data_IF_640893358684
#
_entry.id   IF_640893358684
#
_cell.length_a   1.000
_cell.length_b   1.000
_cell.length_c   1.000
_cell.angle_alpha   90.00
_cell.angle_beta   90.00
_cell.angle_gamma   90.00
#
_symmetry.space_group_name_H-M   'P 1'
#
loop_
_entity.id
_entity.type
_entity.pdbx_description
1 polymer ?
#
# COMPACT_ATOMS: atom_id res chain seq x y z
N UNK A 1 1.19 12.43 12.98
CA UNK A 1 2.05 12.91 11.55
C UNK A 1 3.22 13.42 11.66
N UNK A 2 4.14 13.92 12.88
CA UNK A 2 4.62 14.63 13.04
C UNK A 2 6.21 13.85 13.45
N UNK A 3 5.83 12.77 13.23
CA UNK A 3 6.85 11.85 14.12
C UNK A 3 7.73 10.78 12.83
N UNK A 4 7.52 11.07 11.24
CA UNK A 4 7.97 10.17 9.96
C UNK A 4 8.38 10.89 9.26
N UNK A 5 9.84 11.01 9.00
CA UNK A 5 10.73 11.47 8.00
C UNK A 5 10.71 10.83 6.72
N UNK A 6 9.44 10.03 5.95
CA UNK A 6 8.98 9.85 4.46
C UNK A 6 8.61 11.31 3.69
N UNK A 7 8.26 12.25 4.60
CA UNK A 7 8.03 13.64 3.63
C UNK A 7 9.01 14.14 2.88
N UNK A 8 8.83 14.02 1.75
CA UNK A 8 10.20 14.96 0.84
C UNK A 8 9.59 16.48 0.78
N UNK A 9 10.38 17.58 1.04
CA UNK A 9 10.36 19.02 1.25
C UNK A 9 10.62 19.62 -0.51
N UNK A 10 9.46 19.63 -0.87
CA UNK A 10 9.05 20.36 -2.36
C UNK A 10 10.55 22.03 -2.42
N UNK A 11 11.72 22.11 -2.00
CA UNK A 11 12.17 23.23 -2.06
C UNK A 11 13.30 23.29 -2.74
N UNK A 12 12.78 24.36 -3.70
CA UNK A 12 14.18 24.60 -5.02
C UNK A 12 15.33 24.13 -5.04
N UNK A 13 15.98 24.20 -3.91
CA UNK A 13 17.39 23.30 -3.99
C UNK A 13 17.74 22.22 -3.94
N UNK A 14 16.57 20.96 -3.52
CA UNK A 14 16.23 19.65 -3.53
C UNK A 14 16.14 19.60 -4.81
N UNK A 15 14.66 20.49 -5.46
CA UNK A 15 14.56 20.07 -6.92
C UNK A 15 16.29 20.16 -7.73
N UNK A 16 16.68 21.56 -7.53
CA UNK A 16 17.54 22.17 -8.70
C UNK A 16 18.84 20.71 -8.40
N UNK A 17 19.05 20.07 -7.55
CA UNK A 17 19.80 19.20 -6.98
C UNK A 17 19.54 17.49 -7.48
N UNK A 18 17.90 17.25 -7.71
CA UNK A 18 17.52 16.01 -8.52
C UNK A 18 17.84 16.60 -9.69
N UNK A 19 17.80 17.41 -10.43
CA UNK A 19 17.27 17.84 -11.73
C UNK A 19 19.00 17.53 -12.38
N UNK A 20 19.87 18.44 -11.46
CA UNK A 20 21.53 18.20 -11.81
C UNK A 20 21.89 16.80 -12.02
N UNK A 21 21.59 15.68 -10.85
CA UNK A 21 22.48 14.62 -10.61
C UNK A 21 21.10 13.77 -11.56
N UNK A 22 20.13 13.97 -11.95
CA UNK A 22 19.90 12.92 -12.97
C UNK A 22 20.06 13.32 -14.32
N UNK A 23 20.89 14.76 -14.65
CA UNK A 23 21.06 15.07 -15.93
C UNK A 23 22.45 14.82 -15.65
N UNK A 24 23.27 14.53 -15.21
CA UNK A 24 24.66 13.55 -14.80
C UNK A 24 24.53 12.75 -14.61
N UNK A 25 23.88 11.74 -14.38
CA UNK A 25 23.87 10.30 -14.21
C UNK A 25 23.33 9.66 -15.96
N UNK A 26 22.56 10.21 -16.71
CA UNK A 26 22.12 10.44 -17.88
C UNK A 26 22.82 10.69 -18.64
N UNK A 27 23.81 11.83 -18.68
CA UNK A 27 25.01 12.31 -19.71
C UNK A 27 25.99 10.85 -19.71
N UNK A 28 26.60 10.76 -18.59
CA UNK A 28 27.29 9.68 -18.06
C UNK A 28 27.03 7.92 -18.63
N UNK A 29 25.80 8.27 -18.71
CA UNK A 29 25.62 6.84 -18.94
C UNK A 29 25.42 5.67 -17.86
N UNK A 30 24.86 6.21 -16.81
CA UNK A 30 25.01 5.09 -15.14
C UNK A 30 24.58 4.59 -15.44
N UNK A 31 24.26 3.01 -14.61
CA UNK A 31 23.62 1.99 -14.51
C UNK A 31 22.27 2.42 -13.58
N UNK A 32 21.21 1.52 -13.84
CA UNK A 32 20.50 1.48 -13.25
C UNK A 32 20.11 1.34 -11.68
N UNK A 33 21.16 0.77 -11.18
CA UNK A 33 21.42 0.60 -9.71
C UNK A 33 21.74 2.39 -9.54
N UNK A 34 22.03 3.08 -9.70
CA UNK A 34 22.99 4.45 -9.68
C UNK A 34 21.78 5.17 -9.55
N UNK A 35 20.38 5.01 -10.53
CA UNK A 35 18.96 6.06 -10.54
C UNK A 35 18.13 5.40 -9.63
N UNK A 36 18.46 4.29 -8.91
CA UNK A 36 17.24 3.47 -8.44
C UNK A 36 17.68 3.76 -6.73
N UNK A 37 19.32 4.06 -6.67
CA UNK A 37 19.91 4.11 -5.44
C UNK A 37 19.63 5.49 -4.97
N UNK A 38 20.14 6.54 -6.00
CA UNK A 38 19.66 8.50 -5.73
C UNK A 38 18.08 8.39 -5.85
N UNK A 39 17.58 7.72 -6.42
CA UNK A 39 15.68 7.86 -6.15
C UNK A 39 15.39 7.24 -4.67
N UNK A 40 15.65 6.12 -4.25
CA UNK A 40 15.90 5.85 -3.13
C UNK A 40 16.21 6.63 -1.71
N UNK A 41 17.14 7.26 -2.13
CA UNK A 41 17.94 7.97 -0.89
C UNK A 41 16.86 9.22 -0.53
N UNK A 42 16.96 9.88 -2.24
CA UNK A 42 16.74 11.73 -2.09
C UNK A 42 14.67 11.73 -2.01
N UNK A 43 14.57 10.77 -3.56
CA UNK A 43 12.86 10.60 -3.38
C UNK A 43 12.26 9.69 -2.93
N UNK A 44 12.39 8.80 -2.56
CA UNK A 44 11.67 7.77 -1.56
C UNK A 44 12.08 7.44 -0.34
N UNK A 45 12.10 8.33 0.16
CA UNK A 45 12.56 8.16 1.46
C UNK A 45 11.87 7.50 3.00
N UNK A 46 12.89 6.90 4.15
CA UNK A 46 12.17 6.03 4.91
C UNK A 46 12.53 6.77 6.20
N UNK A 47 11.65 5.78 7.18
CA UNK A 47 12.25 6.29 8.36
C UNK A 47 13.32 5.69 9.08
N UNK A 48 14.25 6.39 9.85
CA UNK A 48 15.46 5.31 10.72
C UNK A 48 15.13 4.01 10.98
N UNK A 49 15.43 2.54 11.25
CA UNK A 49 15.18 1.33 11.34
C UNK A 49 15.37 1.77 12.81
N UNK A 50 13.87 1.29 13.95
CA UNK A 50 13.91 1.24 15.22
C UNK A 50 13.63 0.30 15.58
N UNK A 51 14.25 -0.56 16.56
CA UNK A 51 14.45 -2.01 17.18
C UNK A 51 13.16 -1.68 18.17
N UNK A 52 12.62 -0.42 18.69
CA UNK A 52 11.47 -0.08 19.69
C UNK A 52 11.01 0.93 19.91
N UNK A 53 9.37 1.08 19.14
CA UNK A 53 9.08 2.40 18.83
C UNK A 53 8.37 2.68 20.37
N UNK A 54 8.43 3.81 20.83
CA UNK A 54 7.33 4.27 21.73
C UNK A 54 5.45 3.61 21.38
N UNK A 55 5.31 3.54 22.11
CA UNK A 55 3.79 3.08 22.13
C UNK A 55 2.94 4.29 21.86
N UNK A 56 3.12 4.59 20.93
CA UNK A 56 2.35 6.00 20.11
C UNK A 56 0.80 5.72 19.66
N UNK A 57 0.65 4.44 19.34
CA UNK A 57 -0.74 4.27 18.77
C UNK A 57 -0.27 4.44 17.16
N UNK A 58 0.17 5.87 16.81
CA UNK A 58 0.12 6.02 15.84
C UNK A 58 1.12 4.99 14.15
N UNK A 59 -0.22 5.26 12.57
CA UNK A 59 0.59 4.69 12.13
C UNK A 59 1.49 4.99 11.43
N UNK A 60 2.73 4.24 10.98
CA UNK A 60 3.89 4.71 10.56
C UNK A 60 4.02 3.93 9.41
N UNK A 61 5.25 4.18 8.89
CA UNK A 61 5.69 3.54 7.77
C UNK A 61 7.13 2.73 7.88
N UNK A 62 6.63 1.49 6.65
CA UNK A 62 8.88 1.06 7.21
C UNK A 62 8.39 0.36 5.30
N UNK A 63 9.74 1.23 4.85
CA UNK A 63 10.09 0.93 3.53
C UNK A 63 10.94 -0.16 3.50
N UNK A 64 10.54 -1.36 2.75
CA UNK A 64 11.35 -2.33 2.49
C UNK A 64 11.45 -2.55 1.23
N UNK A 65 13.05 -3.15 1.14
CA UNK A 65 13.86 -3.51 -0.60
C UNK A 65 14.07 -4.84 -0.39
N UNK A 66 13.86 -5.01 -1.37
CA UNK A 66 13.92 -6.62 -2.32
C UNK A 66 12.90 -7.59 -1.44
N UNK A 67 12.16 -6.89 -0.73
CA UNK A 67 11.08 -7.99 0.44
C UNK A 67 10.82 -9.32 -0.39
N UNK A 68 10.68 -10.53 -0.18
CA UNK A 68 10.16 -11.51 -0.33
C UNK A 68 9.22 -11.85 0.51
N UNK A 69 7.89 -11.81 -0.01
CA UNK A 69 7.00 -12.26 0.76
C UNK A 69 5.90 -13.55 0.09
N UNK A 70 6.43 -14.51 0.46
CA UNK A 70 5.50 -15.60 -0.45
C UNK A 70 3.96 -16.08 0.44
N UNK A 71 2.84 -16.38 -0.33
CA UNK A 71 1.80 -16.56 0.33
C UNK A 71 1.86 -18.10 0.63
N UNK A 72 1.03 -18.81 1.49
CA UNK A 72 0.70 -20.01 1.81
C UNK A 72 -0.35 -20.55 1.51
N UNK A 73 -0.11 -21.99 1.05
CA UNK A 73 -1.15 -22.63 0.81
C UNK A 73 -2.22 -23.55 2.39
N UNK A 74 -1.56 -22.79 3.34
CA UNK A 74 -1.80 -22.90 4.76
C UNK A 74 -3.39 -22.70 4.52
N UNK A 75 -4.48 -22.96 4.96
CA UNK A 75 -5.71 -22.92 5.40
C UNK A 75 -5.50 -21.82 6.54
N UNK A 76 -4.67 -21.84 7.27
CA UNK A 76 -4.18 -20.58 8.88
C UNK A 76 -3.31 -19.59 8.04
N UNK A 77 -2.87 -19.66 6.86
CA UNK A 77 -2.24 -18.43 6.40
C UNK A 77 -2.95 -17.53 6.11
N UNK A 78 -2.46 -16.14 6.68
CA UNK A 78 -2.67 -14.94 6.52
C UNK A 78 -2.37 -13.97 5.29
N UNK A 79 -1.40 -14.66 4.27
CA UNK A 79 -1.24 -14.25 3.40
C UNK A 79 -1.57 -15.17 2.42
N UNK A 80 -2.78 -14.79 1.29
CA UNK A 80 -3.09 -15.89 0.17
C UNK A 80 -2.77 -15.45 -1.12
N UNK A 81 -2.47 -16.41 -2.14
CA UNK A 81 -2.52 -15.49 -3.33
C UNK A 81 -3.78 -15.56 -3.79
N UNK A 82 -4.57 -14.14 -4.99
CA UNK A 82 -5.56 -14.30 -5.44
C UNK A 82 -5.63 -15.12 -6.32
N UNK A 83 -7.13 -15.43 -6.63
CA UNK A 83 -7.27 -16.66 -7.84
C UNK A 83 -7.52 -16.24 -9.03
N UNK A 84 -7.06 -16.74 -9.77
CA UNK A 84 -6.97 -16.80 -11.46
C UNK A 84 -8.19 -16.39 -12.05
N UNK A 85 -8.52 -15.45 -12.43
CA UNK A 85 -9.97 -14.98 -12.83
C UNK A 85 -10.28 -15.79 -14.30
N UNK A 86 -9.05 -15.91 -15.16
CA UNK A 86 -9.02 -16.76 -16.40
C UNK A 86 -8.56 -18.50 -16.11
N UNK A 87 -9.52 -19.09 -16.69
CA UNK A 87 -9.25 -20.59 -17.10
C UNK A 87 -8.36 -20.80 -18.06
N UNK A 88 -6.68 -20.20 -17.57
CA UNK A 88 -5.47 -20.57 -18.46
C UNK A 88 -4.76 -21.56 -18.23
N UNK A 89 -4.41 -22.81 -19.38
CA UNK A 89 -4.51 -24.11 -19.27
C UNK A 89 -2.93 -23.97 -18.87
N UNK A 90 -2.22 -22.86 -18.30
CA UNK A 90 -1.19 -22.60 -18.08
C UNK A 90 -0.75 -22.02 -16.76
N UNK A 91 0.19 -22.78 -16.29
CA UNK A 91 1.12 -22.53 -15.38
C UNK A 91 1.01 -21.94 -13.95
N UNK A 92 0.64 -22.40 -13.07
CA UNK A 92 0.68 -21.75 -11.88
C UNK A 92 1.64 -21.06 -11.21
N UNK A 93 1.40 -19.77 -10.90
CA UNK A 93 2.16 -18.78 -10.55
C UNK A 93 2.34 -19.11 -9.20
N UNK A 94 4.15 -18.70 -8.61
CA UNK A 94 4.72 -19.01 -8.37
C UNK A 94 4.69 -17.53 -6.93
N UNK A 95 4.19 -16.72 -7.42
CA UNK A 95 4.27 -15.57 -6.43
C UNK A 95 5.41 -14.88 -5.98
N UNK A 96 6.73 -14.95 -6.60
CA UNK A 96 8.06 -15.28 -6.53
C UNK A 96 8.38 -13.96 -6.98
N UNK A 97 7.96 -13.06 -6.30
CA UNK A 97 7.97 -11.54 -6.59
C UNK A 97 9.14 -10.87 -5.59
N UNK A 98 9.79 -10.07 -6.00
CA UNK A 98 10.73 -9.23 -5.34
C UNK A 98 10.78 -7.79 -5.53
N UNK A 99 10.00 -6.73 -4.96
CA UNK A 99 9.97 -5.40 -5.31
C UNK A 99 11.24 -5.06 -5.10
N UNK A 100 11.44 -3.72 -5.84
CA UNK A 100 13.21 -3.07 -5.50
C UNK A 100 12.67 -2.28 -4.10
N UNK A 101 11.71 -1.66 -4.01
CA UNK A 101 11.16 -0.60 -3.12
C UNK A 101 9.49 -0.95 -2.66
N UNK A 102 9.19 -1.17 -1.73
CA UNK A 102 7.83 -1.52 -0.82
C UNK A 102 7.04 -0.72 0.13
N UNK A 103 6.86 -0.07 0.35
CA UNK A 103 6.01 0.91 1.91
C UNK A 103 5.17 -0.06 2.29
N UNK A 104 5.67 -0.47 3.45
CA UNK A 104 4.19 -1.09 4.27
C UNK A 104 4.05 -0.26 5.75
N UNK A 105 2.95 -0.67 6.45
CA UNK A 105 2.26 -0.14 7.53
C UNK A 105 3.14 -0.89 9.24
N UNK A 106 3.76 0.07 9.50
CA UNK A 106 4.17 -0.64 11.00
C UNK A 106 3.25 -0.90 12.12
N UNK A 107 3.07 -1.64 12.77
CA UNK A 107 2.70 -2.44 13.78
C UNK A 107 3.51 -1.94 15.05
N UNK A 108 4.56 -2.02 14.71
CA UNK A 108 5.46 -1.65 16.33
C UNK A 108 5.26 -0.48 16.97
N UNK A 109 4.34 0.63 16.62
CA UNK A 109 4.17 1.80 17.42
C UNK A 109 2.21 1.14 18.13
N UNK A 110 2.05 0.32 18.10
CA UNK A 110 0.74 -0.94 18.76
C UNK A 110 1.29 -1.24 19.92
N UNK A 111 0.71 -1.96 21.24
CA UNK A 111 0.49 -2.49 22.26
C UNK A 111 0.39 -3.81 21.37
N UNK A 112 1.52 -4.40 22.35
CA UNK A 112 2.34 -5.93 21.76
C UNK A 112 1.31 -7.29 21.82
N UNK A 113 0.19 -6.58 22.73
CA UNK A 113 -0.92 -7.42 22.69
C UNK A 113 -1.62 -7.68 22.52
N UNK A 114 -2.16 -5.93 21.67
CA UNK A 114 -3.00 -6.21 20.19
C UNK A 114 -2.59 -6.70 19.30
N UNK A 115 -1.18 -6.33 18.99
CA UNK A 115 -0.38 -6.65 17.52
C UNK A 115 -0.65 -8.66 18.03
N UNK A 116 -0.36 -9.34 18.83
CA UNK A 116 -0.82 -10.44 18.59
C UNK A 116 -2.31 -10.83 17.97
N UNK A 117 -3.35 -10.01 18.65
CA UNK A 117 -4.18 -10.12 18.17
C UNK A 117 -4.37 -9.78 16.43
N UNK A 118 -4.47 -9.21 16.36
CA UNK A 118 -4.02 -8.11 15.05
C UNK A 118 -3.83 -9.68 13.73
N UNK A 119 -2.39 -10.12 14.21
CA UNK A 119 -1.78 -11.21 13.56
C UNK A 119 -2.84 -12.27 13.25
N UNK A 120 -4.04 -12.80 14.22
CA UNK A 120 -4.83 -13.25 13.80
C UNK A 120 -5.72 -12.88 12.90
N UNK A 121 -5.78 -12.09 12.08
CA UNK A 121 -6.73 -11.59 10.97
C UNK A 121 -6.32 -10.95 9.71
N UNK A 122 -4.96 -10.44 9.77
CA UNK A 122 -4.57 -9.96 8.78
C UNK A 122 -2.69 -10.18 8.98
N UNK A 123 -2.07 -10.44 7.90
CA UNK A 123 -0.77 -11.00 7.83
C UNK A 123 -0.29 -9.57 8.08
N UNK A 124 0.87 -10.26 9.11
CA UNK A 124 2.34 -9.28 9.71
C UNK A 124 3.25 -9.79 9.70
N UNK A 125 4.03 -9.44 8.94
CA UNK A 125 5.78 -10.21 8.70
C UNK A 125 6.63 -9.79 9.39
N UNK A 126 7.24 -10.75 10.61
CA UNK A 126 7.96 -10.88 11.22
C UNK A 126 7.53 -9.69 12.67
N UNK A 127 6.46 -10.02 12.94
CA UNK A 127 5.53 -9.08 13.73
C UNK A 127 5.67 -7.41 14.03
N UNK A 128 5.68 -7.29 12.50
CA UNK A 128 6.81 -5.79 12.11
C UNK A 128 6.19 -5.23 11.27
N UNK A 129 5.31 -5.67 10.12
CA UNK A 129 5.09 -4.83 9.40
C UNK A 129 3.69 -5.80 8.25
N UNK A 130 2.89 -4.87 8.00
CA UNK A 130 1.44 -5.44 7.43
C UNK A 130 1.01 -4.43 6.38
N UNK A 131 0.04 -4.74 5.59
CA UNK A 131 -0.65 -4.02 4.94
C UNK A 131 0.04 -3.16 3.56
N UNK A 132 0.70 -3.80 3.01
CA UNK A 132 1.62 -2.65 1.68
C UNK A 132 0.50 -1.75 0.74
N UNK A 133 1.05 -0.61 0.67
CA UNK A 133 0.28 0.25 0.06
C UNK A 133 1.06 0.62 -1.08
N UNK A 134 2.49 0.67 -1.51
CA UNK A 134 3.18 1.57 -2.36
C UNK A 134 4.33 0.78 -2.55
N UNK A 135 4.47 0.46 -4.27
CA UNK A 135 5.33 -0.15 -4.62
C UNK A 135 5.97 0.10 -5.95
N UNK A 136 7.27 0.09 -5.60
CA UNK A 136 8.40 0.56 -6.89
C UNK A 136 9.08 -0.85 -7.56
N UNK A 137 9.49 -0.22 -8.97
CA UNK A 137 10.00 -1.26 -10.02
C UNK A 137 10.94 0.04 -10.92
N UNK A 138 12.09 -0.14 -10.33
CA UNK A 138 13.40 -0.44 -11.29
C UNK A 138 13.62 -0.92 -13.05
N UNK A 139 13.70 0.24 -13.83
CA UNK A 139 13.93 -0.86 -15.31
C UNK A 139 15.09 0.08 -16.24
N UNK A 140 15.65 -0.96 -17.10
CA UNK A 140 16.88 0.01 -17.67
C UNK A 140 16.37 0.03 -19.16
N UNK A 141 14.97 -0.49 -19.27
CA UNK A 141 15.00 -0.04 -21.07
C UNK A 141 13.83 -0.69 -21.47
N UNK A 142 13.02 0.18 -22.79
CA UNK A 142 11.38 -0.23 -22.53
C UNK A 142 10.79 -1.54 -22.67
N UNK A 143 11.49 -2.53 -23.55
CA UNK A 143 10.94 -4.14 -23.01
C UNK A 143 10.90 -4.03 -21.77
N UNK A 144 11.63 -3.49 -20.51
CA UNK A 144 11.39 -4.29 -19.56
C UNK A 144 10.39 -3.06 -18.82
N UNK A 145 9.47 -2.62 -18.91
CA UNK A 145 8.49 -1.35 -18.35
C UNK A 145 7.29 -2.48 -18.31
N UNK A 146 6.31 -2.98 -19.48
CA UNK A 146 5.76 -4.13 -19.31
C UNK A 146 6.17 -5.09 -18.36
N UNK A 147 7.12 -5.31 -17.99
CA UNK A 147 7.84 -6.25 -16.93
C UNK A 147 6.95 -5.19 -15.54
N UNK A 148 7.81 -4.39 -15.17
CA UNK A 148 7.54 -3.58 -14.49
C UNK A 148 6.38 -3.56 -13.97
N UNK A 149 4.93 -2.88 -14.77
CA UNK A 149 4.05 -2.93 -15.10
C UNK A 149 3.46 -3.90 -14.29
N UNK A 150 3.41 -5.32 -14.86
CA UNK A 150 3.53 -6.92 -14.70
C UNK A 150 3.62 -6.77 -12.88
N UNK A 151 4.62 -6.53 -12.32
CA UNK A 151 5.46 -6.76 -11.27
C UNK A 151 4.31 -6.11 -9.97
N UNK A 152 4.27 -4.64 -10.17
CA UNK A 152 3.21 -3.61 -9.76
C UNK A 152 2.29 -4.43 -9.95
N UNK A 153 1.25 -4.69 -10.71
CA UNK A 153 -0.43 -5.51 -10.72
C UNK A 153 -0.18 -6.63 -10.14
N UNK A 154 1.10 -7.24 -10.08
CA UNK A 154 1.24 -8.98 -9.27
C UNK A 154 1.25 -8.58 -7.49
N UNK A 155 2.38 -6.98 -7.36
CA UNK A 155 1.89 -7.02 -6.11
C UNK A 155 1.23 -6.35 -5.55
N UNK A 156 0.22 -5.42 -6.16
CA UNK A 156 -1.04 -4.78 -5.97
C UNK A 156 -2.11 -6.07 -5.76
N UNK A 157 -2.29 -6.83 -6.63
CA UNK A 157 -3.45 -7.87 -6.21
C UNK A 157 -3.13 -8.31 -5.96
N UNK A 158 -1.97 -9.33 -5.26
CA UNK A 158 -1.30 -9.77 -3.88
C UNK A 158 -2.25 -9.16 -2.28
N UNK A 159 -1.81 -7.58 -2.33
CA UNK A 159 -2.35 -6.63 -1.64
C UNK A 159 -3.75 -6.24 -1.10
N UNK A 160 -4.39 -5.98 -2.71
CA UNK A 160 -5.81 -5.82 -2.31
C UNK A 160 -6.62 -7.46 -2.06
N UNK A 161 -6.11 -8.00 -3.01
CA UNK A 161 -7.22 -9.54 -2.04
C UNK A 161 -6.98 -9.43 -0.80
N UNK A 162 -5.68 -9.58 0.12
CA UNK A 162 -5.85 -10.18 1.43
C UNK A 162 -6.61 -8.93 1.77
N UNK A 163 -6.57 -7.47 1.38
CA UNK A 163 -7.07 -6.86 2.22
C UNK A 163 -8.60 -6.97 1.86
N UNK A 164 -8.77 -7.37 0.52
CA UNK A 164 -10.65 -7.67 0.45
C UNK A 164 -11.13 -9.05 1.41
N UNK A 165 -10.16 -9.88 1.87
CA UNK A 165 -10.57 -11.07 2.38
C UNK A 165 -10.89 -10.62 4.20
N UNK A 166 -10.03 -9.31 4.32
CA UNK A 166 -10.17 -9.15 5.51
C UNK A 166 -11.30 -8.23 6.07
N UNK A 167 -12.14 -7.50 4.76
CA UNK A 167 -12.97 -6.41 4.91
C UNK A 167 -14.39 -7.07 4.68
N UNK A 168 -14.26 -8.56 3.63
CA UNK A 168 -15.06 -9.60 3.87
C UNK A 168 -15.83 -10.16 5.39
N UNK A 169 -14.39 -10.52 5.91
CA UNK A 169 -14.52 -10.89 7.27
C UNK A 169 -15.13 -10.29 8.07
N UNK A 170 -14.90 -8.95 8.08
CA UNK A 170 -15.85 -7.78 8.85
C UNK A 170 -17.24 -8.04 8.91
N UNK A 171 -17.44 -7.87 6.96
CA UNK A 171 -19.09 -8.04 6.90
C UNK A 171 -19.83 -8.94 6.92
N UNK A 172 -19.16 -10.25 7.29
CA UNK A 172 -19.41 -11.09 7.92
C UNK A 172 -20.43 -10.97 9.72
N UNK A 173 -18.83 -10.35 9.93
CA UNK A 173 -19.16 -10.15 11.60
C UNK A 173 -20.66 -9.05 11.91
N UNK A 174 -20.46 -8.08 11.13
CA UNK A 174 -21.45 -7.09 10.48
C UNK A 174 -23.04 -7.23 9.87
N UNK A 175 -23.05 -8.62 9.60
CA UNK A 175 -23.88 -9.10 8.66
C UNK A 175 -24.37 -7.64 8.08
N UNK A 176 -23.43 -7.24 7.10
CA UNK A 176 -23.42 -6.17 5.85
C UNK A 176 -23.40 -6.54 4.42
N UNK A 177 -23.51 -6.23 3.46
CA UNK A 177 -23.43 -6.31 2.03
C UNK A 177 -22.22 -5.42 1.73
N UNK A 178 -21.23 -5.78 0.92
CA UNK A 178 -20.52 -5.06 0.55
C UNK A 178 -21.45 -3.97 -0.83
N UNK A 179 -20.63 -2.74 -0.64
CA UNK A 179 -20.69 -1.49 -1.59
C UNK A 179 -19.39 -0.41 -1.80
N UNK A 180 -20.10 0.21 -2.80
CA UNK A 180 -19.21 1.59 -2.85
C UNK A 180 -18.44 1.88 -2.27
N UNK A 181 -18.75 2.49 -1.08
CA UNK A 181 -18.48 2.88 0.11
C UNK A 181 -17.04 2.34 0.85
N UNK A 182 -16.82 1.01 0.51
CA UNK A 182 -16.19 -0.15 1.00
C UNK A 182 -14.89 -0.02 -0.02
N UNK A 183 -15.35 0.39 -1.31
CA UNK A 183 -13.84 0.25 -2.19
C UNK A 183 -12.96 1.78 -2.35
N UNK A 184 -13.52 2.96 -1.56
CA UNK A 184 -13.14 3.51 -1.13
C UNK A 184 -11.15 3.64 -0.86
N UNK A 185 -11.32 2.80 -0.14
CA UNK A 185 -9.89 2.71 0.83
C UNK A 185 -9.02 1.47 0.22
N UNK A 186 -9.40 0.81 -0.94
CA UNK A 186 -8.89 -0.45 -1.32
C UNK A 186 -8.70 -0.36 -2.67
N UNK A 187 -7.09 0.55 -2.53
CA UNK A 187 -6.47 0.70 -3.50
C UNK A 187 -5.01 0.33 -3.12
N UNK A 188 -3.67 0.49 -4.35
CA UNK A 188 -2.28 0.24 -4.60
C UNK A 188 -1.70 0.77 -5.47
N UNK A 189 -0.42 1.65 -4.61
CA UNK A 189 -0.15 2.49 -5.46
C UNK A 189 1.42 1.94 -6.29
N UNK A 190 1.46 2.01 -7.30
CA UNK A 190 2.55 1.64 -8.02
C UNK A 190 3.59 2.78 -8.71
N UNK A 191 4.89 2.64 -9.05
CA UNK A 191 5.44 3.56 -9.40
C UNK A 191 6.65 2.66 -10.05
N UNK A 192 6.81 3.02 -11.50
CA UNK A 192 7.93 2.46 -12.58
C UNK A 192 8.61 3.25 -12.74
N UNK A 193 9.95 3.84 -12.50
CA UNK A 193 10.79 4.29 -13.23
C UNK A 193 12.28 3.73 -14.35
N UNK A 194 12.59 4.32 -15.14
CA UNK A 194 12.95 4.19 -16.28
C UNK A 194 13.88 5.84 -16.40
N UNK A 195 15.30 5.26 -16.32
CA UNK A 195 16.37 6.39 -15.84
C UNK A 195 15.88 7.61 -15.00
N UNK A 196 15.39 8.60 -16.05
CA UNK A 196 14.66 10.02 -15.10
C UNK A 196 13.28 9.88 -15.64
N UNK A 197 12.58 8.93 -16.64
CA UNK A 197 11.03 8.95 -16.76
C UNK A 197 10.48 8.14 -16.02
N UNK A 198 9.04 8.59 -15.11
CA UNK A 198 8.85 7.68 -14.30
C UNK A 198 6.98 8.18 -14.44
N UNK A 199 6.05 6.58 -13.98
CA UNK A 199 4.98 6.62 -13.90
C UNK A 199 4.58 6.44 -12.93
N UNK A 200 3.16 6.91 -12.36
CA UNK A 200 2.53 6.37 -10.95
C UNK A 200 1.63 6.13 -11.27
N UNK A 201 0.75 4.41 -11.06
CA UNK A 201 -0.05 3.58 -11.04
C UNK A 201 -0.78 3.66 -9.66
N UNK A 202 -1.73 3.69 -10.36
CA UNK A 202 -3.32 3.70 -9.06
C UNK A 202 -3.98 2.47 -9.63
N UNK A 203 -3.77 1.58 -8.96
CA UNK A 203 -4.25 -0.26 -8.87
C UNK A 203 -5.25 -0.20 -7.71
N UNK A 204 -6.90 -0.33 -8.80
CA UNK A 204 -8.00 -0.77 -7.85
C UNK A 204 -8.69 -1.74 -8.12
N UNK A 205 -9.91 -2.39 -7.34
CA UNK A 205 -10.68 -3.24 -7.29
C UNK A 205 -11.52 -3.14 -8.77
N UNK A 206 -11.54 -4.35 -9.54
CA UNK A 206 -12.93 -4.19 -11.22
C UNK A 206 -14.18 -3.70 -9.90
N UNK A 207 -14.87 -3.19 -10.86
CA UNK A 207 -16.07 -2.96 -10.27
C UNK A 207 -16.70 -4.27 -10.04
N UNK A 208 -17.69 -4.01 -9.57
CA UNK A 208 -18.63 -5.68 -8.81
C UNK A 208 -20.25 -5.11 -9.02
N UNK A 209 -21.20 -5.92 -9.62
CA UNK A 209 -22.14 -5.55 -9.33
C UNK A 209 -22.69 -4.85 -7.57
N UNK A 210 -23.26 -4.20 -7.68
CA UNK A 210 -23.28 -4.17 -5.91
C UNK A 210 -25.07 -3.59 -5.90
N UNK A 211 -25.70 -4.28 -4.56
CA UNK A 211 -25.11 -4.79 -3.40
C UNK A 211 -24.44 -6.30 -3.73
N UNK A 212 -23.17 -6.75 -2.91
CA UNK A 212 -22.80 -8.39 -3.04
C UNK A 212 -23.10 -8.60 -1.34
N UNK A 213 -23.61 -9.96 -1.45
CA UNK A 213 -23.15 -10.70 0.03
C UNK A 213 -22.29 -10.97 0.03
N UNK A 214 -21.42 -10.90 1.18
CA UNK A 214 -20.11 -11.28 1.82
C UNK A 214 -19.63 -12.78 1.40
N UNK A 215 -20.88 -14.03 1.49
CA UNK A 215 -21.07 -15.57 1.27
C UNK A 215 -21.02 -15.31 -0.44
N UNK A 216 -21.02 -14.74 -1.32
CA UNK A 216 -21.13 -14.31 -2.67
C UNK A 216 -19.69 -14.16 -3.40
N UNK A 217 -19.29 -12.83 -2.61
CA UNK A 217 -18.31 -12.18 -3.02
C UNK A 217 -17.18 -13.27 -3.89
N UNK A 218 -16.66 -12.88 -5.18
CA UNK A 218 -15.39 -13.67 -5.91
C UNK A 218 -14.59 -12.35 -5.75
N UNK A 219 -13.75 -12.76 -6.48
CA UNK A 219 -12.31 -11.68 -6.50
C UNK A 219 -12.29 -11.34 -8.41
N UNK A 220 -12.71 -9.99 -8.24
CA UNK A 220 -13.27 -9.59 -9.59
C UNK A 220 -12.11 -8.93 -10.23
N UNK A 221 -11.03 -9.32 -9.71
CA UNK A 221 -9.64 -8.67 -10.37
C UNK A 221 -9.01 -7.04 -10.04
N UNK A 222 -8.07 -6.30 -10.43
CA UNK A 222 -7.66 -5.18 -10.21
C UNK A 222 -7.87 -4.77 -11.69
N UNK A 223 -8.22 -3.29 -11.78
CA UNK A 223 -7.47 -2.63 -12.96
C UNK A 223 -6.04 -1.67 -12.36
N UNK A 224 -5.05 -1.67 -13.27
CA UNK A 224 -3.86 -0.59 -13.43
C UNK A 224 -4.20 0.78 -14.11
N UNK A 225 -4.30 1.83 -13.09
CA UNK A 225 -4.70 2.56 -13.73
C UNK A 225 -3.45 3.89 -13.82
N UNK A 226 -3.10 4.06 -15.39
CA UNK A 226 -1.90 4.87 -14.97
C UNK A 226 -2.69 6.33 -13.96
N UNK A 227 -2.24 6.82 -13.31
CA UNK A 227 -2.07 8.42 -12.33
C UNK A 227 -1.45 9.58 -13.05
N UNK A 228 -0.17 9.32 -12.95
CA UNK A 228 0.45 10.31 -13.70
C UNK A 228 1.70 10.10 -14.71
N UNK A 229 2.72 10.50 -15.68
CA UNK A 229 3.63 10.13 -16.24
C UNK A 229 4.84 11.80 -15.97
N UNK A 230 5.52 11.36 -16.24
CA UNK A 230 6.49 12.62 -16.23
C UNK A 230 8.11 11.87 -16.57
N UNK A 231 9.00 13.29 -16.16
CA UNK A 231 10.26 13.13 -16.29
C UNK A 231 11.30 13.85 -15.39
N UNK A 232 11.80 13.46 -14.51
CA UNK A 232 12.93 13.83 -13.33
C UNK A 232 13.63 14.94 -13.73
N UNK A 233 13.91 15.63 -15.08
CA UNK A 233 15.02 16.19 -15.82
C UNK A 233 13.95 17.91 -16.12
N UNK A 234 13.04 18.07 -15.42
CA UNK A 234 12.22 19.42 -15.22
C UNK A 234 11.82 19.63 -13.79
N UNK A 235 12.15 20.70 -13.46
CA UNK A 235 11.52 21.44 -12.30
C UNK A 235 9.97 21.38 -11.91
N UNK A 236 9.12 21.04 -12.95
CA UNK A 236 7.39 20.80 -12.51
C UNK A 236 7.35 19.67 -12.50
N UNK A 237 8.36 18.46 -13.43
CA UNK A 237 8.00 17.38 -13.00
C UNK A 237 8.53 16.80 -12.02
N UNK A 238 9.44 17.32 -11.12
CA UNK A 238 10.16 17.17 -9.89
C UNK A 238 9.39 17.37 -8.84
N UNK A 239 8.83 18.44 -9.08
CA UNK A 239 7.80 19.01 -8.08
C UNK A 239 6.12 17.77 -8.13
N UNK A 240 6.33 17.39 -9.07
CA UNK A 240 4.78 16.53 -9.19
C UNK A 240 4.97 15.38 -8.40
N UNK A 241 5.94 14.98 -9.16
CA UNK A 241 6.75 13.32 -8.28
C UNK A 241 6.80 13.74 -7.24
N UNK A 242 7.36 14.91 -6.57
CA UNK A 242 7.51 14.96 -4.79
C UNK A 242 5.67 14.91 -4.07
N UNK A 243 4.57 15.70 -5.04
CA UNK A 243 3.17 15.81 -4.57
C UNK A 243 2.92 14.61 -4.58
N UNK A 244 3.09 13.89 -5.41
CA UNK A 244 2.35 12.52 -5.65
C UNK A 244 2.96 11.08 -4.52
N UNK A 245 4.49 11.14 -4.35
CA UNK A 245 4.83 10.41 -3.11
C UNK A 245 4.41 10.67 -1.87
N UNK A 246 4.28 11.85 -1.74
CA UNK A 246 3.47 12.52 -0.21
C UNK A 246 2.13 12.73 -0.26
N UNK A 247 1.42 12.51 -1.62
CA UNK A 247 0.09 12.06 -1.37
C UNK A 247 0.30 10.90 -1.31
N UNK A 248 0.40 9.96 -2.12
CA UNK A 248 0.49 8.47 -1.37
C UNK A 248 0.61 8.07 0.36
N UNK A 249 2.03 8.55 0.69
CA UNK A 249 2.04 8.59 2.36
C UNK A 249 0.91 8.95 2.77
N UNK A 250 0.43 10.17 2.08
CA UNK A 250 -0.80 10.86 3.41
C UNK A 250 -2.16 9.72 3.62
N UNK A 251 -1.94 9.14 2.04
CA UNK A 251 -3.20 8.32 1.77
C UNK A 251 -3.07 6.88 2.68
N UNK A 252 -1.74 6.67 2.55
CA UNK A 252 -1.26 5.35 3.00
C UNK A 252 -1.85 5.29 4.61
N UNK A 253 -1.31 6.69 5.26
CA UNK A 253 -1.39 6.41 6.79
C UNK A 253 -2.41 7.35 7.13
N UNK A 254 -3.29 8.04 6.77
CA UNK A 254 -4.80 8.51 7.21
C UNK A 254 -5.44 7.81 6.53
N UNK A 255 -5.90 6.81 5.56
CA UNK A 255 -7.29 6.16 5.14
C UNK A 255 -6.74 5.01 5.20
N UNK A 256 -5.50 4.46 4.36
CA UNK A 256 -5.18 2.50 4.60
C UNK A 256 -5.28 2.03 5.72
N UNK A 257 -4.11 2.47 6.42
CA UNK A 257 -3.69 2.11 7.73
C UNK A 257 -4.85 1.84 8.52
N UNK A 258 -6.22 3.06 8.93
CA UNK A 258 -6.96 3.49 9.77
C UNK A 258 -7.98 2.26 8.80
N UNK A 259 -8.33 2.31 8.04
CA UNK A 259 -9.16 1.26 7.18
C UNK A 259 -8.88 -0.56 7.46
N UNK A 260 -7.50 -0.20 7.28
CA UNK A 260 -7.25 -1.84 7.89
C UNK A 260 -7.55 -2.34 9.54
N UNK A 261 -6.97 -1.22 10.28
CA UNK A 261 -7.45 -1.05 11.66
C UNK A 261 -8.63 -1.00 12.32
N UNK A 262 -9.91 -0.56 11.08
CA UNK A 262 -10.98 -0.87 11.63
C UNK A 262 -12.09 -2.02 11.23
N UNK A 263 -11.04 -2.78 10.50
CA UNK A 263 -11.62 -4.21 9.95
C UNK A 263 -11.21 -5.02 10.98
N UNK A 264 -9.79 -5.29 11.62
CA UNK A 264 -9.01 -5.64 12.39
C UNK A 264 -10.14 -5.88 13.69
N UNK A 265 -10.64 -4.48 14.17
CA UNK A 265 -10.89 -4.36 15.69
C UNK A 265 -12.37 -4.67 15.35
N UNK A 266 -13.39 -4.94 14.31
CA UNK A 266 -14.86 -5.30 14.28
C UNK A 266 -14.63 -6.87 13.97
N UNK A 267 -13.53 -7.68 13.29
CA UNK A 267 -13.10 -8.90 13.62
C UNK A 267 -13.08 -9.27 14.85
N UNK A 268 -12.34 -8.94 15.72
CA UNK A 268 -11.87 -8.88 17.26
C UNK A 268 -13.07 -8.60 18.15
N UNK A 269 -13.91 -8.00 17.98
CA UNK A 269 -15.11 -7.40 18.77
C UNK A 269 -16.32 -8.55 18.38
N UNK A 270 -16.56 -9.12 17.44
CA UNK A 270 -17.55 -10.32 16.69
C UNK A 270 -16.91 -11.46 17.80
N UNK A 271 -15.52 -12.06 17.71
CA UNK A 271 -15.10 -12.98 17.74
C UNK A 271 -14.23 -13.41 19.42
N UNK A 272 -14.07 -12.43 19.86
CA UNK A 272 -13.23 -12.69 20.96
C UNK A 272 -13.65 -11.50 22.21
N UNK A 273 -14.30 -12.70 22.70
CA UNK A 273 -15.03 -12.74 24.01
C UNK A 273 -14.30 -11.91 25.20
N UNK A 274 -14.92 -10.86 25.62
CA UNK A 274 -14.22 -10.33 26.40
C UNK A 274 -12.93 -8.85 26.22
N UNK A 275 -12.78 -8.94 24.79
CA UNK A 275 -11.95 -8.15 24.33
C UNK A 275 -12.83 -7.23 24.19
N UNK A 276 -12.50 -5.56 24.71
CA UNK A 276 -13.01 -4.56 23.80
C UNK A 276 -12.13 -3.86 23.19
N UNK A 277 -12.89 -3.33 22.02
CA UNK A 277 -12.04 -2.38 21.21
C UNK A 277 -12.28 -0.52 21.19
N UNK A 278 -11.51 0.19 20.94
CA UNK A 278 -11.88 1.50 20.59
C UNK A 278 -12.71 2.01 20.05
N UNK A 279 -13.33 0.87 19.16
CA UNK A 279 -15.03 1.05 19.07
C UNK A 279 -16.22 1.80 19.18
N UNK A 280 -15.86 1.24 20.88
CA UNK A 280 -16.84 1.34 21.79
C UNK A 280 -17.50 2.65 22.23
N UNK A 281 -17.01 3.51 21.59
CA UNK A 281 -17.80 5.23 21.77
C UNK A 281 -18.68 5.39 20.80
N UNK A 282 -19.21 4.69 19.30
CA UNK A 282 -20.04 4.87 18.26
C UNK A 282 -20.94 4.00 18.25
N UNK A 283 -21.20 3.67 19.08
CA UNK A 283 -22.64 2.19 19.14
C UNK A 283 -24.06 2.80 18.76
N UNK A 284 -24.02 4.00 18.69
CA UNK A 284 -25.37 4.59 18.15
C UNK A 284 -25.75 5.04 17.02
N UNK A 285 -24.98 5.08 15.93
CA UNK A 285 -25.09 5.00 14.47
C UNK A 285 -24.33 4.26 14.03
N UNK A 286 -24.82 2.69 13.66
CA UNK A 286 -24.25 1.95 12.12
C UNK A 286 -23.86 2.40 10.93
N UNK A 287 -24.30 3.47 10.69
CA UNK A 287 -23.92 4.66 9.36
C UNK A 287 -23.74 6.21 10.16
N UNK A 288 -22.83 6.32 11.04
CA UNK A 288 -21.90 7.26 10.91
C UNK A 288 -20.64 7.06 10.85
N UNK A 289 -20.49 7.25 9.59
CA UNK A 289 -19.22 7.67 9.16
C UNK A 289 -19.23 9.54 9.24
N UNK A 290 -19.26 10.22 9.99
CA UNK A 290 -19.06 11.59 10.07
C UNK A 290 -18.51 12.48 9.09
N UNK A 291 -19.59 12.91 8.25
CA UNK A 291 -18.60 14.18 7.30
C UNK A 291 -17.81 14.94 8.11
N UNK A 292 -16.45 15.21 7.59
CA UNK A 292 -15.40 16.20 7.73
C UNK A 292 -16.00 17.33 6.93
N UNK A 293 -17.51 17.88 7.25
CA UNK A 293 -17.26 19.44 6.76
C UNK A 293 -16.64 20.10 7.28
N UNK A 294 -15.59 20.28 5.47
CA UNK A 294 -15.11 21.40 5.95
C UNK A 294 -15.62 22.56 5.20
N UNK A 295 -16.34 22.81 5.86
CA UNK A 295 -16.63 24.46 6.20
C UNK A 295 -15.24 25.40 6.09
N UNK A 296 -14.58 25.81 5.59
CA UNK A 296 -14.05 26.99 5.33
C UNK A 296 -14.75 28.60 4.49
N UNK A 297 -15.30 29.39 5.14
CA UNK A 297 -15.57 30.38 4.60
C UNK A 297 -15.91 30.74 3.44
#
# INVERSE_FOLDING_TARGET
>A
MQHTNVWIPADDQLIDNVIREFTYMRNEQLCEAEFASYTAENLLRRDPRCPSYEETREWRVERMIELLVKPSTSANSRLRAPPAIVSADSLEYDFNFKPDIQYWLSVRSFNPDYVRLFSRYIYVHNDRITGPYFTTEYKKDDRSMERAQDQIATAAAMALYNRCLLKIERLKETRKCWTAKHTSSLRHYGLTLQGASYTFWCVRLKSIPEPVSPHEWSWPGCDVVEATTGNILSKPNVQHFIHWVNEIHRWGLSVHGPSCEKDVKFCIEGREKNVRTSLCESRFDPDSDDEISVHAK
#
